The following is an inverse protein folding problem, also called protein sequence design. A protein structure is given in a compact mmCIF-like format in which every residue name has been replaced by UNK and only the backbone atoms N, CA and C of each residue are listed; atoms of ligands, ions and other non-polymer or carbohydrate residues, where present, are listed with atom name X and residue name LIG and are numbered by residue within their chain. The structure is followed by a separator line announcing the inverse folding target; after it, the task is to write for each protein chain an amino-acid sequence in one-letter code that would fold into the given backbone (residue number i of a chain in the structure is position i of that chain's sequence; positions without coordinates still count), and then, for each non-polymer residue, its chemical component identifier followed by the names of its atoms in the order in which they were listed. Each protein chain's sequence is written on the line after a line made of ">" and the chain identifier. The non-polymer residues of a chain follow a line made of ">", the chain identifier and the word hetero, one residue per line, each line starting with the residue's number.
data_IF_647785763001
#
_entry.id   IF_647785763001
#
_cell.length_a   1.000
_cell.length_b   1.000
_cell.length_c   1.000
_cell.angle_alpha   90.00
_cell.angle_beta   90.00
_cell.angle_gamma   90.00
#
_symmetry.space_group_name_H-M   'P 1'
#
loop_
_entity.id
_entity.type
_entity.pdbx_description
1 polymer ?
#
# COMPACT_ATOMS: atom_id res chain seq x y z
N UNK A 1 -24.55 -2.81 -4.15
CA UNK A 1 -24.56 -4.56 -4.18
C UNK A 1 -23.45 -4.96 -3.69
N UNK A 2 -23.46 -6.10 -3.64
CA UNK A 2 -22.76 -6.61 -2.64
C UNK A 2 -22.45 -7.92 -3.67
N UNK A 3 -20.69 -8.11 -3.91
CA UNK A 3 -20.49 -9.09 -5.04
C UNK A 3 -20.03 -10.01 -4.09
N UNK A 4 -19.93 -11.66 -4.56
CA UNK A 4 -19.45 -12.88 -3.92
C UNK A 4 -18.77 -13.51 -4.77
N UNK A 5 -17.50 -13.41 -4.69
CA UNK A 5 -16.34 -14.58 -5.21
C UNK A 5 -16.74 -15.35 -5.28
N UNK A 6 -16.75 -16.20 -5.68
CA UNK A 6 -17.04 -18.23 -4.81
C UNK A 6 -15.55 -18.76 -5.35
N UNK A 7 -15.60 -19.72 -4.55
CA UNK A 7 -14.30 -20.87 -4.14
C UNK A 7 -14.03 -21.23 -5.71
N UNK A 8 -12.59 -21.27 -6.56
CA UNK A 8 -12.18 -21.66 -7.66
C UNK A 8 -12.81 -20.66 -8.56
N UNK A 9 -12.75 -19.60 -8.47
CA UNK A 9 -12.60 -18.34 -9.33
C UNK A 9 -11.39 -17.82 -9.66
N UNK A 10 -10.74 -17.51 -10.19
CA UNK A 10 -9.78 -16.85 -11.05
C UNK A 10 -10.59 -15.04 -12.08
N UNK A 11 -10.55 -14.48 -10.93
CA UNK A 11 -10.95 -13.13 -11.62
C UNK A 11 -9.85 -12.95 -12.63
N UNK A 12 -10.22 -13.10 -13.98
CA UNK A 12 -9.25 -12.48 -14.70
C UNK A 12 -9.43 -11.31 -15.58
N UNK A 13 -8.51 -10.46 -15.43
CA UNK A 13 -8.75 -9.43 -16.24
C UNK A 13 -7.63 -9.53 -17.30
N UNK A 14 -7.84 -8.88 -18.71
CA UNK A 14 -7.00 -8.97 -19.98
C UNK A 14 -6.79 -7.36 -20.65
N UNK A 15 -5.62 -7.71 -21.07
CA UNK A 15 -5.55 -6.28 -21.59
C UNK A 15 -5.89 -6.71 -23.39
N UNK A 16 -6.48 -5.75 -24.35
CA UNK A 16 -7.02 -6.43 -25.97
C UNK A 16 -6.12 -5.26 -26.54
N UNK A 17 -5.13 -5.86 -26.33
CA UNK A 17 -4.06 -5.29 -27.71
C UNK A 17 -4.42 -4.86 -29.42
N UNK A 18 -5.58 -5.26 -28.89
CA UNK A 18 -5.96 -5.38 -30.48
C UNK A 18 -7.56 -3.90 -30.93
N UNK A 19 -7.69 -3.06 -29.79
CA UNK A 19 -7.89 -2.25 -29.55
C UNK A 19 -6.55 -0.88 -29.89
N UNK A 20 -7.05 0.14 -30.77
CA UNK A 20 -5.76 0.82 -30.78
C UNK A 20 -6.42 1.95 -29.38
N UNK A 21 -5.43 1.63 -28.64
CA UNK A 21 -5.76 2.10 -27.78
C UNK A 21 -5.58 3.63 -27.16
N UNK A 22 -6.56 4.24 -26.83
CA UNK A 22 -6.04 5.51 -25.94
C UNK A 22 -5.66 4.58 -24.38
N UNK A 23 -4.45 5.70 -23.91
CA UNK A 23 -4.19 4.92 -22.93
C UNK A 23 -4.48 4.96 -21.49
N UNK A 24 -6.06 4.29 -21.48
CA UNK A 24 -7.08 4.49 -20.57
C UNK A 24 -7.81 2.93 -20.31
N UNK A 25 -7.44 2.07 -21.11
CA UNK A 25 -8.16 1.03 -21.48
C UNK A 25 -7.69 0.00 -20.31
N UNK A 26 -7.26 0.56 -19.04
CA UNK A 26 -6.80 -0.62 -17.83
C UNK A 26 -8.37 -1.70 -17.18
N UNK A 27 -8.49 -2.72 -17.57
CA UNK A 27 -9.44 -3.18 -16.70
C UNK A 27 -8.63 -3.32 -14.88
N UNK A 28 -9.44 -2.63 -14.06
CA UNK A 28 -9.14 -3.05 -12.89
C UNK A 28 -10.49 -2.91 -11.98
N UNK A 29 -10.56 -3.36 -10.42
CA UNK A 29 -11.80 -3.99 -9.63
C UNK A 29 -11.90 -2.56 -8.82
N UNK A 30 -13.25 -1.86 -8.91
CA UNK A 30 -13.22 -0.95 -8.05
C UNK A 30 -14.42 -1.40 -6.79
N UNK A 31 -14.76 -0.84 -5.75
CA UNK A 31 -15.55 -1.33 -5.06
C UNK A 31 -15.83 0.54 -4.49
N UNK A 32 -16.80 0.84 -4.65
CA UNK A 32 -17.49 2.52 -4.61
C UNK A 32 -17.53 2.31 -3.11
N UNK A 33 -17.89 3.17 -2.33
CA UNK A 33 -18.08 3.71 -1.44
C UNK A 33 -19.77 3.04 -0.59
N UNK A 34 -19.71 2.75 0.20
CA UNK A 34 -20.60 2.02 0.72
C UNK A 34 -20.98 0.79 0.23
N UNK A 35 -20.67 0.17 -1.17
CA UNK A 35 -20.40 -1.13 -1.19
C UNK A 35 -19.67 -2.48 -0.77
N UNK A 36 -20.15 -3.08 -1.31
CA UNK A 36 -19.48 -4.50 -0.03
C UNK A 36 -18.44 -5.57 -1.37
N UNK A 37 -17.00 -5.75 -1.11
CA UNK A 37 -16.48 -7.28 -1.60
C UNK A 37 -16.90 -8.11 -0.61
N UNK A 38 -17.31 -9.37 -1.05
CA UNK A 38 -16.96 -10.54 0.24
C UNK A 38 -15.96 -11.39 -0.92
N UNK A 39 -14.94 -11.71 -0.31
CA UNK A 39 -13.93 -12.68 -0.65
C UNK A 39 -13.90 -14.14 0.55
N UNK A 40 -14.14 -15.31 -0.24
CA UNK A 40 -14.37 -16.55 0.83
C UNK A 40 -12.98 -17.61 0.05
N UNK A 41 -11.97 -17.25 0.18
CA UNK A 41 -11.08 -18.37 0.06
C UNK A 41 -10.76 -19.31 0.70
N UNK A 42 -9.75 -20.30 1.28
CA UNK A 42 -9.39 -21.36 1.75
C UNK A 42 -7.82 -21.09 1.98
N UNK A 43 -6.80 -21.55 2.83
CA UNK A 43 -5.50 -22.05 2.44
C UNK A 43 -5.20 -22.83 1.46
N UNK A 44 -6.12 -24.34 1.02
CA UNK A 44 -5.90 -24.95 -0.26
C UNK A 44 -6.55 -24.34 -1.00
N UNK A 45 -7.54 -23.19 -0.95
CA UNK A 45 -8.29 -22.98 -2.36
C UNK A 45 -8.27 -21.48 -1.83
N UNK A 46 -7.34 -20.40 -2.39
CA UNK A 46 -6.96 -19.43 -2.49
C UNK A 46 -8.52 -18.40 -3.71
N UNK A 47 -9.10 -17.40 -3.67
CA UNK A 47 -9.54 -16.66 -4.78
C UNK A 47 -7.59 -16.14 -5.16
N UNK A 48 -7.44 -16.41 -6.76
CA UNK A 48 -6.71 -15.43 -7.23
C UNK A 48 -7.25 -14.73 -8.66
N UNK A 49 -6.66 -13.55 -8.22
CA UNK A 49 -6.80 -11.98 -8.92
C UNK A 49 -5.82 -11.70 -9.80
N UNK A 50 -5.50 -12.46 -11.09
CA UNK A 50 -4.23 -12.18 -11.73
C UNK A 50 -4.68 -11.92 -13.18
N UNK A 51 -3.75 -11.60 -14.33
CA UNK A 51 -3.60 -11.57 -15.49
C UNK A 51 -3.82 -12.34 -16.59
N UNK A 52 -4.24 -12.75 -17.65
CA UNK A 52 -4.23 -13.61 -18.50
C UNK A 52 -3.31 -14.32 -18.71
N UNK A 53 -2.43 -14.12 -18.94
CA UNK A 53 -0.92 -14.57 -19.14
C UNK A 53 -0.61 -15.37 -17.69
N UNK A 54 -0.80 -15.33 -16.93
CA UNK A 54 -0.50 -15.90 -15.58
C UNK A 54 -1.41 -17.50 -15.63
N UNK A 55 -2.63 -17.19 -16.39
CA UNK A 55 -3.38 -18.97 -16.23
C UNK A 55 -2.86 -19.62 -17.43
N UNK A 56 -2.28 -19.07 -18.62
CA UNK A 56 -1.62 -19.54 -19.70
C UNK A 56 -0.29 -19.90 -19.38
N UNK A 57 0.48 -20.15 -18.42
CA UNK A 57 1.80 -19.93 -17.71
C UNK A 57 2.89 -19.45 -18.54
N UNK A 58 2.04 -17.96 -19.29
CA UNK A 58 3.00 -17.61 -20.14
C UNK A 58 3.94 -16.09 -19.64
N UNK A 59 3.27 -16.03 -18.19
CA UNK A 59 3.74 -15.20 -17.18
C UNK A 59 5.28 -15.46 -17.03
N UNK A 60 6.04 -14.05 -17.17
CA UNK A 60 7.52 -14.32 -16.58
C UNK A 60 7.83 -13.79 -15.32
N UNK A 61 9.26 -14.79 -14.58
CA UNK A 61 9.25 -13.75 -13.12
C UNK A 61 9.16 -12.37 -12.66
N UNK A 62 9.22 -11.33 -13.86
CA UNK A 62 9.18 -10.23 -13.42
C UNK A 62 8.22 -9.83 -14.12
N UNK A 63 6.91 -10.21 -14.35
CA UNK A 63 5.61 -10.04 -15.32
C UNK A 63 5.53 -8.82 -13.78
N UNK A 64 4.74 -7.97 -14.79
CA UNK A 64 3.83 -7.10 -13.88
C UNK A 64 2.57 -6.03 -14.52
N UNK A 65 1.98 -5.05 -14.47
CA UNK A 65 1.02 -4.23 -15.37
C UNK A 65 0.18 -5.32 -15.97
N UNK A 66 -0.44 -6.12 -15.46
CA UNK A 66 -0.93 -7.39 -16.25
C UNK A 66 -2.36 -6.88 -16.42
N UNK A 67 -3.00 -6.19 -15.27
CA UNK A 67 -4.18 -5.29 -14.70
C UNK A 67 -3.95 -4.55 -13.74
N UNK A 68 -4.94 -3.30 -13.66
CA UNK A 68 -4.93 -2.41 -13.01
C UNK A 68 -4.82 -2.42 -11.15
N UNK A 69 -5.50 -3.98 -10.91
CA UNK A 69 -5.42 -3.91 -9.29
C UNK A 69 -6.74 -4.24 -9.26
N UNK A 70 -6.84 -3.88 -8.13
CA UNK A 70 -8.29 -3.68 -7.07
C UNK A 70 -7.93 -2.64 -5.92
N UNK A 71 -8.80 -1.86 -5.69
CA UNK A 71 -9.46 -0.36 -5.31
C UNK A 71 -10.27 -0.78 -4.56
N UNK A 72 -10.49 -0.03 -3.20
CA UNK A 72 -11.53 -0.21 -2.38
C UNK A 72 -12.04 1.15 -2.03
N UNK A 73 -12.61 1.69 -1.92
CA UNK A 73 -13.42 3.07 -1.45
C UNK A 73 -14.44 3.05 -0.47
N UNK A 74 -14.02 3.96 0.69
CA UNK A 74 -14.78 3.58 1.70
C UNK A 74 -15.01 5.13 2.03
N UNK A 75 -15.54 5.16 3.34
CA UNK A 75 -16.67 6.42 4.27
C UNK A 75 -16.06 7.17 5.54
N UNK A 76 -14.50 6.45 5.56
CA UNK A 76 -13.92 6.97 6.59
C UNK A 76 -13.34 8.08 6.77
N UNK A 77 -12.83 8.65 7.96
CA UNK A 77 -12.27 9.92 7.86
C UNK A 77 -10.75 10.12 6.62
N UNK A 78 -10.33 10.60 6.47
CA UNK A 78 -9.07 10.95 5.51
C UNK A 78 -8.64 13.07 5.83
N UNK A 79 -7.44 13.07 5.42
CA UNK A 79 -6.90 14.38 5.32
C UNK A 79 -7.00 15.43 4.35
N UNK A 80 -6.85 14.68 3.20
CA UNK A 80 -6.70 14.87 1.26
C UNK A 80 -8.17 16.04 1.13
N UNK A 81 -8.33 16.90 1.95
CA UNK A 81 -9.50 17.22 1.64
C UNK A 81 -9.00 19.05 1.84
N UNK A 82 -10.01 20.08 1.73
CA UNK A 82 -10.69 21.28 1.63
C UNK A 82 -10.29 21.20 3.58
N UNK A 83 -9.74 22.17 4.00
CA UNK A 83 -9.51 22.79 5.80
C UNK A 83 -10.80 22.83 5.98
N UNK A 84 -11.70 23.15 5.17
CA UNK A 84 -13.25 23.72 6.00
C UNK A 84 -14.04 22.56 6.16
N UNK A 85 -13.54 21.44 5.20
CA UNK A 85 -14.59 20.14 4.92
C UNK A 85 -14.09 19.38 5.98
N UNK A 86 -12.95 19.52 6.23
CA UNK A 86 -12.23 18.19 7.19
C UNK A 86 -13.10 17.89 8.50
N UNK A 87 -13.35 16.28 9.04
CA UNK A 87 -14.47 15.74 9.49
C UNK A 87 -15.90 16.19 9.07
N UNK A 88 -16.32 16.44 8.03
CA UNK A 88 -17.56 16.81 7.14
C UNK A 88 -17.24 15.15 6.33
N UNK A 89 -18.77 15.40 5.85
CA UNK A 89 -18.75 14.23 5.14
C UNK A 89 -18.50 15.06 3.42
N UNK A 90 -18.45 16.32 3.27
CA UNK A 90 -17.80 16.86 2.23
C UNK A 90 -16.30 16.84 2.13
N UNK A 91 -15.55 16.24 3.11
CA UNK A 91 -14.71 15.85 2.82
C UNK A 91 -13.93 14.65 2.34
N UNK A 92 -14.01 14.67 0.88
CA UNK A 92 -13.70 13.92 -0.27
C UNK A 92 -12.20 14.16 -1.45
N UNK A 93 -11.86 13.32 -1.45
CA UNK A 93 -11.01 12.93 -2.36
C UNK A 93 -10.97 11.96 -3.69
N UNK A 94 -10.58 12.34 -4.50
CA UNK A 94 -10.34 11.28 -5.85
C UNK A 94 -9.52 10.14 -6.11
N UNK A 95 -9.54 9.50 -6.38
CA UNK A 95 -9.18 8.21 -6.22
C UNK A 95 -8.06 8.21 -7.47
N UNK A 96 -7.24 7.23 -7.38
CA UNK A 96 -6.27 7.18 -8.74
C UNK A 96 -6.74 6.39 -9.83
N UNK A 97 -6.38 6.59 -11.11
CA UNK A 97 -6.71 5.77 -12.02
C UNK A 97 -8.41 6.37 -12.37
N UNK A 98 -9.06 7.08 -11.76
CA UNK A 98 -10.07 7.75 -12.19
C UNK A 98 -11.64 6.95 -11.35
N UNK A 99 -10.95 6.40 -10.46
CA UNK A 99 -11.52 5.42 -9.57
C UNK A 99 -12.77 5.56 -8.83
N UNK A 100 -13.25 6.74 -8.98
CA UNK A 100 -13.94 7.89 -8.27
C UNK A 100 -13.58 8.78 -7.12
N UNK A 101 -14.65 9.16 -6.02
CA UNK A 101 -14.48 9.88 -4.90
C UNK A 101 -14.52 8.82 -3.63
N UNK A 102 -13.90 9.41 -2.67
CA UNK A 102 -13.84 8.31 -1.63
C UNK A 102 -13.72 9.24 -0.64
N UNK A 103 -14.03 8.81 0.88
CA UNK A 103 -14.03 9.51 2.19
C UNK A 103 -15.19 9.91 2.82
N UNK A 104 -15.46 10.38 4.25
CA UNK A 104 -16.44 10.74 4.67
C UNK A 104 -16.14 10.81 6.30
N UNK A 105 -17.04 10.63 7.17
CA UNK A 105 -17.06 10.47 8.70
C UNK A 105 -16.97 9.41 9.09
N UNK A 106 -17.35 8.08 8.59
CA UNK A 106 -17.32 6.64 9.24
C UNK A 106 -16.19 5.68 9.65
N UNK A 107 -15.79 6.17 10.04
CA UNK A 107 -13.90 5.66 10.59
C UNK A 107 -14.43 3.68 10.83
N UNK A 108 -15.81 3.23 11.00
CA UNK A 108 -16.17 2.15 11.14
C UNK A 108 -16.67 1.48 10.05
N UNK A 109 -16.67 2.15 8.83
CA UNK A 109 -17.34 1.64 7.57
C UNK A 109 -16.46 0.11 6.98
N UNK A 110 -17.71 -0.38 6.17
CA UNK A 110 -17.42 -1.67 6.43
C UNK A 110 -18.31 -1.87 4.65
N UNK A 111 -16.51 -2.13 4.10
CA UNK A 111 -16.69 -2.38 2.52
C UNK A 111 -16.14 -3.34 2.05
N UNK A 112 -16.90 -4.54 3.35
CA UNK A 112 -17.15 -5.78 2.88
C UNK A 112 -16.14 -6.47 4.02
N UNK A 113 -15.50 -8.40 3.62
CA UNK A 113 -15.26 -9.46 4.44
C UNK A 113 -14.05 -9.79 3.13
N UNK A 114 -12.80 -9.78 3.30
CA UNK A 114 -12.19 -10.20 2.38
C UNK A 114 -10.63 -11.52 2.87
N UNK A 115 -10.72 -12.86 2.39
CA UNK A 115 -9.91 -13.45 3.57
C UNK A 115 -9.25 -14.72 2.17
N UNK A 116 -8.18 -15.18 2.17
CA UNK A 116 -7.51 -16.04 1.12
C UNK A 116 -7.68 -15.97 0.24
N UNK A 117 -7.00 -14.68 -0.51
CA UNK A 117 -6.77 -14.22 -1.77
C UNK A 117 -5.66 -13.88 -2.35
N UNK A 118 -5.19 -13.62 -2.98
CA UNK A 118 -3.73 -13.37 -3.95
C UNK A 118 -4.20 -11.77 -5.02
N UNK A 119 -3.50 -10.81 -5.01
CA UNK A 119 -3.55 -10.04 -6.10
C UNK A 119 -2.15 -10.09 -6.80
N UNK A 120 -1.93 -10.48 -8.16
CA UNK A 120 -0.88 -10.72 -9.17
C UNK A 120 -0.54 -10.41 -9.71
N UNK A 121 0.90 -9.50 -10.26
CA UNK A 121 1.03 -8.71 -11.36
C UNK A 121 0.01 -7.63 -11.50
N UNK A 122 -0.52 -7.08 -11.12
CA UNK A 122 -1.39 -5.88 -11.19
C UNK A 122 -0.63 -4.30 -11.12
N UNK A 123 -1.51 -3.66 -11.05
CA UNK A 123 -0.93 -2.05 -10.79
C UNK A 123 -0.38 -1.56 -12.71
N UNK A 124 -0.46 -0.28 -12.64
CA UNK A 124 -0.59 0.48 -13.81
C UNK A 124 -0.26 1.99 -13.91
N UNK A 125 0.49 2.06 -14.77
CA UNK A 125 1.20 3.57 -14.86
C UNK A 125 0.50 4.35 -15.76
N UNK A 126 -0.11 5.19 -15.42
CA UNK A 126 -1.38 5.98 -16.32
C UNK A 126 -0.35 7.34 -16.19
N UNK A 127 0.22 7.91 -15.35
CA UNK A 127 1.20 9.03 -15.41
C UNK A 127 2.02 8.76 -14.15
N UNK A 128 3.28 9.91 -14.45
CA UNK A 128 4.19 9.80 -12.96
C UNK A 128 3.41 10.36 -11.68
N UNK A 129 2.02 10.35 -11.72
CA UNK A 129 0.94 10.94 -10.86
C UNK A 129 -0.03 10.78 -10.55
N UNK A 130 0.11 9.13 -10.93
CA UNK A 130 -1.15 8.57 -11.42
C UNK A 130 -1.34 7.64 -11.62
N UNK A 131 -1.34 6.18 -10.75
CA UNK A 131 -0.75 5.38 -10.97
C UNK A 131 -1.53 3.70 -10.14
N UNK A 132 -2.06 2.82 -10.86
CA UNK A 132 -2.40 1.62 -9.66
C UNK A 132 -1.45 0.76 -9.20
N UNK A 133 -1.95 0.69 -7.91
CA UNK A 133 -1.21 -0.20 -6.85
C UNK A 133 -1.94 -1.61 -7.03
N UNK A 134 -1.41 -2.76 -6.82
CA UNK A 134 -2.00 -4.28 -5.96
C UNK A 134 -2.76 -4.08 -4.98
N UNK A 135 -3.52 -3.47 -4.81
CA UNK A 135 -4.45 -3.30 -3.37
C UNK A 135 -4.10 -1.31 -3.35
N UNK A 136 -5.26 -0.72 -3.24
CA UNK A 136 -5.70 0.38 -2.86
C UNK A 136 -6.81 0.35 -1.90
N UNK A 137 -6.59 0.85 -1.10
CA UNK A 137 -7.77 0.91 0.03
C UNK A 137 -7.80 2.75 0.52
N UNK A 138 -9.06 2.90 -0.12
CA UNK A 138 -9.17 4.52 -0.14
C UNK A 138 -10.23 4.91 0.76
N UNK A 139 -10.09 5.72 2.22
CA UNK A 139 -10.36 5.78 3.04
C UNK A 139 -11.76 4.32 3.75
N UNK A 140 -11.13 3.62 4.04
CA UNK A 140 -11.73 2.20 4.44
C UNK A 140 -11.98 2.02 5.99
N UNK A 141 -12.84 1.87 6.16
CA UNK A 141 -12.85 1.93 7.90
C UNK A 141 -12.74 0.47 8.15
N UNK A 142 -12.93 0.81 9.63
CA UNK A 142 -12.46 -0.50 10.82
C UNK A 142 -13.45 -1.83 10.82
N UNK A 143 -14.42 -1.41 10.31
CA UNK A 143 -15.58 -2.52 10.30
C UNK A 143 -14.99 -3.36 8.87
N UNK A 144 -14.43 -3.05 8.19
CA UNK A 144 -13.84 -3.83 6.58
C UNK A 144 -12.82 -5.01 7.13
N UNK A 145 -13.29 -6.18 6.74
CA UNK A 145 -12.27 -7.37 7.17
C UNK A 145 -11.53 -7.73 6.54
N UNK A 146 -10.03 -8.07 6.73
CA UNK A 146 -8.95 -7.94 5.71
C UNK A 146 -7.93 -9.25 6.07
N UNK A 147 -7.69 -10.07 5.58
CA UNK A 147 -7.03 -11.31 6.08
C UNK A 147 -6.46 -12.34 5.16
N UNK A 148 -4.98 -12.71 5.21
CA UNK A 148 -4.72 -14.10 4.82
C UNK A 148 -4.41 -13.30 2.83
N UNK A 149 -4.05 -12.16 3.04
CA UNK A 149 -4.07 -11.60 1.51
C UNK A 149 -2.44 -11.77 1.31
N UNK A 150 -1.90 -11.98 -0.24
CA UNK A 150 -0.89 -11.83 -0.89
C UNK A 150 -0.63 -10.98 -1.84
N UNK A 151 -0.13 -10.18 -2.12
CA UNK A 151 0.17 -9.11 -3.37
C UNK A 151 1.23 -9.74 -4.04
N UNK A 152 1.64 -10.42 -4.96
CA UNK A 152 2.31 -10.42 -5.70
C UNK A 152 3.34 -9.79 -7.12
N UNK A 153 4.42 -9.29 -7.00
CA UNK A 153 4.64 -8.20 -8.71
C UNK A 153 3.67 -7.02 -8.69
N UNK A 154 3.48 -5.97 -8.36
CA UNK A 154 3.12 -5.00 -8.35
C UNK A 154 3.71 -4.29 -9.15
N UNK A 155 3.24 -3.55 -9.67
CA UNK A 155 4.19 -2.58 -10.80
C UNK A 155 4.05 -0.86 -10.67
N UNK A 156 3.46 -1.04 -9.11
CA UNK A 156 3.49 0.39 -8.79
C UNK A 156 3.45 -0.39 -6.99
N UNK A 157 2.84 0.50 -6.13
CA UNK A 157 2.84 -0.48 -4.29
C UNK A 157 1.80 -1.47 -4.47
N UNK A 158 2.43 -2.48 -3.68
CA UNK A 158 2.02 -3.78 -2.98
C UNK A 158 0.51 -3.47 -2.30
N UNK A 159 0.80 -2.97 -1.72
CA UNK A 159 -0.25 -2.39 -1.06
C UNK A 159 -0.20 -0.62 -0.37
N UNK A 160 -1.77 -0.03 -1.00
CA UNK A 160 -1.37 1.50 -0.57
C UNK A 160 -2.34 2.07 0.43
N UNK A 161 -2.35 2.92 1.41
CA UNK A 161 -3.52 3.19 2.30
C UNK A 161 -3.90 4.88 2.13
N UNK A 162 -4.93 5.16 1.87
CA UNK A 162 -5.19 6.60 1.64
C UNK A 162 -6.24 7.06 2.44
N UNK A 163 -5.72 7.36 3.76
CA UNK A 163 -6.62 7.73 5.26
C UNK A 163 -6.88 6.24 5.42
N UNK A 164 -8.20 6.84 6.47
CA UNK A 164 -8.77 5.47 6.99
C UNK A 164 -8.18 4.70 8.10
N UNK A 165 -9.36 3.69 8.36
CA UNK A 165 -8.77 3.26 9.37
C UNK A 165 -9.13 1.62 9.67
N UNK A 166 -8.69 1.10 8.13
CA UNK A 166 -8.51 -0.82 8.02
C UNK A 166 -7.24 -0.78 8.43
N UNK A 167 -7.81 -1.82 8.82
CA UNK A 167 -6.15 -3.06 9.22
C UNK A 167 -6.03 -4.18 8.27
N UNK A 168 -5.37 -4.77 8.12
CA UNK A 168 -4.78 -6.39 7.48
C UNK A 168 -4.08 -7.49 8.83
N UNK A 169 -4.59 -8.29 8.64
CA UNK A 169 -3.17 -9.18 8.88
C UNK A 169 -3.29 -10.89 8.08
N UNK A 170 -2.08 -11.62 8.52
CA UNK A 170 -1.53 -12.63 7.90
C UNK A 170 -1.04 -12.33 6.42
N UNK A 171 -0.48 -11.23 6.33
CA UNK A 171 -0.15 -10.74 4.49
C UNK A 171 1.54 -11.38 4.16
N UNK A 172 1.39 -10.72 2.99
CA UNK A 172 2.30 -11.37 2.05
C UNK A 172 2.64 -10.50 0.90
N UNK A 173 3.49 -9.25 1.36
CA UNK A 173 3.82 -8.85 0.15
C UNK A 173 5.24 -8.78 -0.80
N UNK A 174 5.27 -9.42 -1.64
CA UNK A 174 6.42 -9.20 -2.78
C UNK A 174 6.80 -8.95 -4.03
N UNK A 175 7.73 -8.31 -4.52
CA UNK A 175 8.14 -7.57 -5.89
C UNK A 175 7.09 -6.09 -6.26
N UNK A 176 7.07 -5.48 -5.23
CA UNK A 176 6.19 -4.28 -5.88
C UNK A 176 7.41 -3.60 -6.59
N UNK A 177 7.12 -2.80 -7.71
CA UNK A 177 8.14 -2.27 -8.64
C UNK A 177 8.32 -0.59 -7.79
N UNK A 178 7.70 -0.04 -7.32
CA UNK A 178 7.63 1.25 -6.20
C UNK A 178 7.56 0.44 -4.57
N UNK A 179 6.70 1.10 -3.86
CA UNK A 179 6.86 0.25 -2.26
C UNK A 179 5.95 -0.23 -2.41
N UNK A 180 6.45 -1.95 -1.27
CA UNK A 180 5.58 -2.69 -0.86
C UNK A 180 4.59 -2.61 -0.03
N UNK A 181 4.62 -1.56 1.00
CA UNK A 181 3.65 -1.04 1.76
C UNK A 181 3.75 0.37 1.68
N UNK A 182 2.75 1.50 1.59
CA UNK A 182 2.57 2.66 1.28
C UNK A 182 1.58 3.02 1.82
N UNK A 183 1.40 4.45 2.78
CA UNK A 183 0.66 5.10 3.32
C UNK A 183 0.27 6.30 3.23
N UNK A 184 -0.45 7.53 2.87
CA UNK A 184 -0.58 8.90 3.35
C UNK A 184 -1.85 9.13 3.72
N UNK A 185 -2.16 10.74 3.43
CA UNK A 185 -4.04 10.88 3.70
C UNK A 185 -4.20 10.30 5.12
N UNK A 186 -3.48 9.99 6.24
CA UNK A 186 -4.28 10.39 7.47
C UNK A 186 -4.40 9.06 7.87
N UNK A 187 -3.68 7.88 7.14
CA UNK A 187 -4.35 6.22 7.70
C UNK A 187 -3.82 6.29 9.20
N UNK A 188 -4.76 5.64 9.94
CA UNK A 188 -4.50 4.94 11.06
C UNK A 188 -4.91 3.57 11.20
N UNK A 189 -4.96 2.65 10.69
CA UNK A 189 -5.08 1.20 10.79
C UNK A 189 -4.03 0.48 10.96
N UNK A 190 -4.04 -0.60 11.14
CA UNK A 190 -3.24 -1.71 11.33
C UNK A 190 -2.44 -2.47 10.45
N UNK A 191 -1.36 -3.23 10.29
CA UNK A 191 -0.66 -4.20 9.69
C UNK A 191 -0.16 -5.12 10.61
N UNK A 192 -1.01 -7.14 10.40
CA UNK A 192 0.08 -7.66 11.84
C UNK A 192 0.28 -9.06 11.33
N UNK A 193 1.34 -10.02 11.34
CA UNK A 193 2.21 -10.87 10.61
C UNK A 193 2.15 -11.24 9.81
N UNK A 194 3.03 -10.03 9.03
CA UNK A 194 3.13 -10.07 7.71
C UNK A 194 4.80 -10.93 7.15
N UNK A 195 4.94 -10.86 6.14
CA UNK A 195 6.39 -10.96 5.14
C UNK A 195 6.07 -9.72 4.13
N UNK A 196 7.05 -9.24 3.86
CA UNK A 196 7.69 -7.83 3.40
C UNK A 196 9.02 -7.79 2.21
N UNK A 197 9.08 -8.37 1.10
CA UNK A 197 10.26 -8.66 0.40
C UNK A 197 10.36 -7.75 -0.70
N UNK A 198 11.08 -6.86 -0.79
CA UNK A 198 11.23 -5.91 -1.89
C UNK A 198 12.58 -6.66 -2.48
N UNK A 199 12.55 -7.07 -3.80
CA UNK A 199 13.45 -7.70 -4.11
C UNK A 199 13.42 -7.17 -6.27
N UNK A 200 14.88 -7.65 -6.44
CA UNK A 200 14.56 -7.45 -7.74
C UNK A 200 14.67 -8.91 -8.20
N UNK A 201 13.23 -8.83 -8.92
CA UNK A 201 13.01 -9.70 -10.21
C UNK A 201 13.58 -9.06 -11.24
N UNK A 202 14.64 -9.89 -12.32
CA UNK A 202 14.91 -9.14 -13.07
C UNK A 202 13.86 -8.96 -14.20
N UNK A 203 13.02 -7.36 -14.28
CA UNK A 203 13.02 -7.11 -15.16
C UNK A 203 13.21 -7.25 -16.74
N UNK A 204 13.12 -7.66 -17.85
CA UNK A 204 13.54 -7.91 -19.10
C UNK A 204 14.18 -6.77 -19.86
N UNK A 205 13.66 -5.08 -18.94
CA UNK A 205 13.90 -4.11 -19.57
C UNK A 205 15.26 -3.45 -18.53
N UNK A 206 15.40 -4.10 -17.22
CA UNK A 206 16.40 -3.59 -16.53
C UNK A 206 15.96 -2.16 -16.01
N UNK A 207 14.23 -1.59 -15.96
CA UNK A 207 13.92 -0.53 -15.37
C UNK A 207 13.30 -0.49 -14.41
N UNK A 208 13.42 -1.64 -13.71
CA UNK A 208 12.91 -1.38 -11.98
C UNK A 208 13.49 -0.20 -11.55
N UNK A 209 12.35 0.25 -10.91
CA UNK A 209 12.41 1.31 -9.59
C UNK A 209 13.08 0.33 -8.02
N UNK A 210 13.67 1.09 -7.91
CA UNK A 210 14.12 0.35 -6.25
C UNK A 210 13.59 1.33 -5.12
N UNK A 211 12.86 0.58 -4.59
CA UNK A 211 12.21 1.75 -3.37
C UNK A 211 11.58 1.03 -2.55
N UNK A 212 11.01 1.21 -1.41
CA UNK A 212 11.31 0.89 -0.05
C UNK A 212 10.22 -0.15 0.02
N UNK A 213 10.74 -0.82 1.66
CA UNK A 213 9.64 -1.68 2.00
C UNK A 213 8.13 -0.95 2.87
N UNK A 214 8.52 0.73 3.20
CA UNK A 214 7.45 0.77 3.32
C UNK A 214 8.22 2.76 3.11
N UNK A 215 7.01 3.33 2.36
CA UNK A 215 7.36 4.57 1.79
C UNK A 215 5.62 5.12 3.07
N UNK A 216 6.04 6.15 3.90
CA UNK A 216 5.00 6.46 5.07
C UNK A 216 4.99 8.16 4.86
N UNK A 217 4.37 8.53 4.52
CA UNK A 217 3.44 10.01 4.45
C UNK A 217 2.13 10.04 5.40
N UNK A 218 1.93 11.33 5.26
CA UNK A 218 0.72 12.39 6.28
C UNK A 218 0.27 13.16 5.35
N UNK A 219 0.84 13.72 4.90
CA UNK A 219 0.06 14.75 3.54
C UNK A 219 1.56 15.94 3.56
N UNK A 220 1.87 16.04 2.14
CA UNK A 220 3.07 16.62 1.67
C UNK A 220 2.76 18.45 1.97
N UNK A 221 1.08 18.69 1.30
CA UNK A 221 1.15 19.89 1.06
C UNK A 221 0.82 20.66 2.95
N UNK A 222 0.65 19.88 3.79
CA UNK A 222 0.42 20.43 5.39
C UNK A 222 0.67 18.66 6.01
N UNK A 223 1.77 18.96 6.31
CA UNK A 223 2.80 17.87 7.09
C UNK A 223 2.15 17.74 8.86
N UNK A 224 1.51 19.08 9.09
CA UNK A 224 0.70 18.83 10.55
C UNK A 224 -0.70 18.61 10.24
N UNK A 225 -1.38 18.21 9.15
CA UNK A 225 -2.72 18.16 9.25
C UNK A 225 -3.43 16.97 9.95
N UNK A 226 -4.66 16.87 10.84
CA UNK A 226 -5.31 15.93 11.39
C UNK A 226 -6.00 15.35 10.39
N UNK A 227 -6.88 14.31 10.53
CA UNK A 227 -6.56 12.96 11.20
C UNK A 227 -4.99 12.59 10.64
N UNK A 228 -4.03 12.72 11.16
CA UNK A 228 -2.52 12.19 10.85
C UNK A 228 -2.47 10.57 10.89
N UNK A 229 -1.42 10.47 9.71
CA UNK A 229 -0.66 8.86 9.51
C UNK A 229 -0.55 8.40 10.48
N UNK A 230 -0.90 7.71 11.50
CA UNK A 230 -0.30 7.05 12.23
C UNK A 230 -0.80 5.49 12.80
N UNK A 231 -0.24 4.76 12.33
CA UNK A 231 -0.90 3.33 12.17
C UNK A 231 -0.20 2.39 13.23
N UNK A 232 -0.46 1.24 13.11
CA UNK A 232 0.63 0.41 13.77
C UNK A 232 0.78 -1.05 13.03
N UNK A 233 1.48 -1.39 13.19
CA UNK A 233 2.27 -2.33 13.13
C UNK A 233 3.13 -3.47 13.53
N UNK A 234 2.79 -4.79 13.60
CA UNK A 234 3.49 -5.53 14.32
C UNK A 234 3.74 -6.76 13.78
N UNK A 235 4.69 -7.60 14.25
CA UNK A 235 4.93 -9.16 13.97
C UNK A 235 5.06 -9.36 12.32
N UNK A 236 5.68 -8.23 11.79
CA UNK A 236 5.92 -7.91 10.69
C UNK A 236 7.87 -8.50 9.70
N UNK A 237 7.95 -9.38 9.52
CA UNK A 237 9.51 -9.53 8.73
C UNK A 237 9.55 -8.40 7.30
N UNK A 238 10.47 -7.45 7.86
CA UNK A 238 10.86 -6.58 6.12
C UNK A 238 12.27 -7.05 5.60
N UNK A 239 12.33 -7.08 4.19
CA UNK A 239 13.54 -7.94 3.80
C UNK A 239 13.46 -6.88 2.54
N UNK A 240 15.03 -5.69 2.74
CA UNK A 240 15.28 -4.93 1.52
C UNK A 240 16.41 -5.76 1.00
N UNK A 241 15.78 -6.19 -0.03
CA UNK A 241 17.31 -6.57 -0.73
C UNK A 241 17.93 -5.99 -1.84
N UNK A 242 17.03 -5.03 -2.38
CA UNK A 242 17.68 -4.09 -3.40
C UNK A 242 17.05 -3.18 -2.88
N UNK A 243 18.09 -1.64 -3.79
CA UNK A 243 17.51 -0.41 -3.77
C UNK A 243 17.46 0.54 -2.46
N UNK A 244 16.01 0.92 -2.57
CA UNK A 244 15.82 2.29 -1.09
C UNK A 244 16.05 1.63 0.23
N UNK A 245 15.35 2.39 1.28
CA UNK A 245 15.39 2.20 2.68
C UNK A 245 14.44 0.97 2.82
N UNK A 246 14.53 0.16 3.83
CA UNK A 246 13.66 -0.52 4.61
C UNK A 246 12.74 0.35 4.75
N UNK A 247 12.90 1.24 5.75
CA UNK A 247 11.48 2.29 6.37
C UNK A 247 11.80 3.71 5.58
N UNK A 248 11.16 4.53 4.77
CA UNK A 248 11.20 5.39 4.62
C UNK A 248 10.22 6.59 5.30
N UNK A 249 10.24 7.51 6.17
CA UNK A 249 9.07 7.83 7.01
C UNK A 249 9.14 9.74 6.51
N UNK A 250 8.04 10.13 6.41
CA UNK A 250 8.55 11.86 5.78
C UNK A 250 7.07 12.09 5.91
N UNK A 251 6.80 13.63 5.74
CA UNK A 251 5.33 14.80 5.39
C UNK A 251 4.67 14.41 6.57
N UNK A 252 5.43 14.09 7.71
CA UNK A 252 4.44 14.15 9.43
C UNK A 252 3.91 12.96 9.48
N UNK A 253 4.32 11.90 9.18
CA UNK A 253 4.02 10.81 10.02
C UNK A 253 4.34 10.48 10.75
N UNK A 254 3.65 9.49 11.25
CA UNK A 254 4.45 8.69 12.64
C UNK A 254 3.95 7.13 12.46
N UNK A 255 4.43 6.13 13.24
CA UNK A 255 4.51 4.81 13.29
C UNK A 255 4.50 4.18 14.48
N UNK A 256 4.06 3.21 14.82
CA UNK A 256 4.30 2.16 15.37
C UNK A 256 4.84 0.82 14.75
N UNK A 257 5.92 -0.06 15.14
CA UNK A 257 6.47 -0.58 14.58
C UNK A 257 6.86 -1.73 16.15
N UNK A 258 6.16 -2.83 16.05
CA UNK A 258 6.62 -4.01 17.44
C UNK A 258 6.84 -4.88 16.65
N UNK A 259 7.82 -5.28 17.75
CA UNK A 259 8.15 -7.18 17.46
C UNK A 259 8.27 -7.77 16.27
N UNK A 260 9.05 -6.63 15.15
CA UNK A 260 8.86 -6.74 13.99
C UNK A 260 10.46 -6.83 13.41
N UNK A 261 11.14 -7.45 12.56
CA UNK A 261 11.95 -8.00 11.93
C UNK A 261 12.29 -6.92 10.83
N UNK A 262 13.63 -5.91 10.79
CA UNK A 262 13.94 -4.76 9.67
C UNK A 262 15.25 -5.56 9.11
N UNK A 263 15.39 -5.51 8.33
CA UNK A 263 16.17 -6.22 7.36
C UNK A 263 16.45 -5.54 5.99
N UNK A 264 17.88 -5.12 6.07
CA UNK A 264 18.27 -3.99 4.52
C UNK A 264 19.86 -5.02 4.03
N UNK A 265 19.77 -5.30 2.68
CA UNK A 265 20.87 -5.74 2.24
C UNK A 265 21.90 -4.57 2.37
N UNK A 266 23.52 -4.71 3.13
CA UNK A 266 24.22 -3.63 3.52
C UNK A 266 24.95 -3.41 1.88
N UNK A 267 25.20 -4.20 0.97
CA UNK A 267 25.28 -3.79 -0.14
C UNK A 267 24.69 -2.99 -1.15
N UNK A 268 23.50 -2.82 -1.53
CA UNK A 268 22.45 -2.74 -2.44
C UNK A 268 21.51 -2.06 -1.61
N UNK A 269 21.44 -2.00 -0.23
CA UNK A 269 20.00 -1.13 0.14
C UNK A 269 20.68 0.29 0.54
N UNK A 270 19.64 1.29 -0.06
CA UNK A 270 19.71 2.79 1.22
C UNK A 270 20.51 2.90 2.49
N UNK A 271 19.28 2.42 3.34
CA UNK A 271 19.14 2.23 4.93
C UNK A 271 18.32 1.01 5.44
N UNK A 272 18.35 1.42 7.00
CA UNK A 272 16.72 0.41 7.41
C UNK A 272 15.83 1.98 8.00
N UNK A 273 16.46 2.67 8.13
CA UNK A 273 15.11 4.04 8.17
C UNK A 273 15.94 5.09 8.27
N UNK A 274 14.99 5.91 7.35
CA UNK A 274 15.30 7.43 6.58
C UNK A 274 14.04 8.10 7.32
N UNK A 275 14.34 9.71 7.71
CA UNK A 275 13.28 10.04 8.16
C UNK A 275 13.41 11.35 7.91
N UNK A 276 12.79 11.54 6.93
CA UNK A 276 12.70 12.83 5.95
C UNK A 276 12.01 14.00 6.55
N UNK A 277 11.87 15.74 6.59
CA UNK A 277 11.23 16.52 6.90
C UNK A 277 11.37 17.14 8.31
N UNK A 278 11.76 17.87 8.61
CA UNK A 278 11.69 18.47 10.03
C UNK A 278 10.29 18.35 10.52
N UNK A 279 9.22 18.58 10.09
CA UNK A 279 8.01 17.94 10.82
C UNK A 279 7.81 16.77 11.32
N UNK A 280 8.01 15.79 10.08
CA UNK A 280 8.11 14.05 10.50
C UNK A 280 8.98 13.80 11.88
N UNK A 281 10.20 14.66 11.70
CA UNK A 281 10.93 14.22 12.68
C UNK A 281 10.32 14.82 14.01
N UNK A 282 9.92 16.31 14.05
CA UNK A 282 9.49 17.19 15.37
C UNK A 282 8.40 16.45 15.63
N UNK A 283 7.78 15.72 15.31
CA UNK A 283 6.27 14.71 15.60
C UNK A 283 7.10 13.56 16.26
N UNK A 284 8.02 12.77 15.83
CA UNK A 284 8.74 11.33 16.22
C UNK A 284 9.31 11.61 17.23
N UNK A 285 9.97 12.89 17.65
CA UNK A 285 10.66 13.26 18.57
C UNK A 285 10.57 14.02 19.74
N UNK A 286 9.35 15.10 19.49
CA UNK A 286 8.44 15.64 20.63
C UNK A 286 7.47 15.16 20.82
N UNK A 287 6.88 14.62 20.10
CA UNK A 287 5.21 13.96 20.09
C UNK A 287 4.79 12.81 20.41
N UNK A 288 5.94 11.76 20.12
CA UNK A 288 5.54 10.26 20.55
C UNK A 288 5.05 9.54 19.17
N UNK A 289 5.50 10.11 17.71
CA UNK A 289 5.42 9.35 16.55
C UNK A 289 6.19 7.91 16.18
N UNK A 290 6.63 7.74 16.88
CA UNK A 290 7.67 6.96 16.74
C UNK A 290 7.74 5.81 18.01
N UNK A 291 7.48 4.71 17.13
CA UNK A 291 7.90 3.66 18.50
C UNK A 291 8.29 2.10 18.27
N UNK A 292 9.52 2.00 18.68
CA UNK A 292 9.85 0.69 17.63
C UNK A 292 10.12 -0.48 19.51
N UNK A 293 9.44 -1.12 19.53
CA UNK A 293 9.16 -1.61 20.60
C UNK A 293 9.35 -3.29 20.29
N UNK A 294 10.14 -4.16 21.01
CA UNK A 294 10.67 -5.25 20.74
C UNK A 294 11.16 -5.21 18.73
N UNK A 295 11.70 -4.68 18.40
CA UNK A 295 11.95 -4.51 16.77
C UNK A 295 13.45 -4.96 16.75
N UNK A 296 13.71 -6.18 15.84
CA UNK A 296 15.36 -6.09 15.55
C UNK A 296 15.34 -5.66 14.35
N UNK A 297 16.56 -4.71 14.17
CA UNK A 297 16.94 -3.86 13.05
C UNK A 297 18.48 -4.79 13.10
N UNK A 298 17.98 -5.93 11.28
CA UNK A 298 19.17 -7.01 11.16
C UNK A 298 20.11 -6.27 9.83
N UNK A 299 21.20 -4.98 10.22
CA UNK A 299 21.77 -4.62 9.57
C UNK A 299 23.07 -4.57 9.77
N UNK A 300 24.09 -5.11 8.37
CA UNK A 300 25.64 -4.66 9.20
C UNK A 300 26.18 -3.71 9.30
N UNK A 301 25.74 -2.56 8.68
CA UNK A 301 25.90 -1.07 8.89
C UNK A 301 24.45 -0.10 9.42
N UNK A 302 24.36 0.20 10.53
CA UNK A 302 23.42 1.17 11.34
C UNK A 302 23.83 2.54 10.66
N UNK A 303 23.25 3.07 9.92
CA UNK A 303 22.62 3.81 9.09
C UNK A 303 21.48 4.62 9.54
N UNK A 304 20.59 5.25 10.96
CA UNK A 304 20.02 6.10 11.32
C UNK A 304 20.02 7.24 10.76
N UNK A 305 19.33 7.83 9.09
CA UNK A 305 19.43 8.91 8.09
C UNK A 305 18.07 10.08 8.84
N UNK A 306 18.90 11.08 9.97
CA UNK A 306 17.96 12.36 9.96
C UNK A 306 18.99 13.58 8.73
N UNK A 307 17.99 13.63 8.24
CA UNK A 307 18.44 15.05 7.73
C UNK A 307 18.59 16.15 8.43
N UNK A 308 19.56 16.36 8.97
CA UNK A 308 19.46 17.44 9.74
C UNK A 308 19.55 18.85 8.70
N UNK A 309 18.46 19.57 8.77
CA UNK A 309 18.51 20.92 8.05
C UNK A 309 18.97 22.02 9.10
N UNK A 310 21.07 22.36 8.49
CA UNK A 310 21.38 22.84 9.35
C UNK A 310 21.12 24.36 8.62
N UNK A 311 20.09 25.26 9.14
CA UNK A 311 19.66 26.25 9.20
C UNK A 311 21.31 26.80 9.77
N UNK A 312 21.85 27.88 8.68
CA UNK A 312 23.11 28.75 9.17
C UNK A 312 22.04 30.52 9.06
#
# INVERSE_FOLDING_TARGET
>A
AASDVYKRQALVASFDDSLAVSDTDVDYLVVSPGSKLNINGSSSMPVIMTGASDLTGEVTDGAQSQWGGLVISGLATHNNCNEADLGTAACTAEGEGASGYYGGTDDEDNSGSMSYFQVKYAGYLFTNEDELNGIAFQAVGSGTDVSYVQVHNGSDDGIEWFGGTVGIKNFVVTGASDDSLDWTDGWRGFAQYGVVVQTLFPATDGSRSKDNTIEADNLGSDMDRAPRSFPSIANVTFVQDYGGDTLQLREGTGINLWNSIVSGNPEDSAGCVDVDDDETFRFMSEENGLSFAGTLFAVSYTHLRAHETVHY
#
